data_IF_494760375033
#
_entry.id   IF_494760375033
#
_cell.length_a   1.000
_cell.length_b   1.000
_cell.length_c   1.000
_cell.angle_alpha   90.00
_cell.angle_beta   90.00
_cell.angle_gamma   90.00
#
_symmetry.space_group_name_H-M   'P 1'
#
loop_
_entity.id
_entity.type
_entity.pdbx_description
1 polymer ?
#
# COMPACT_ATOMS: atom_id res chain seq x y z
N UNK A 1 -5.48 31.26 28.15
CA UNK A 1 -5.11 30.04 28.33
C UNK A 1 -6.19 28.95 28.25
N UNK A 2 -6.21 28.43 26.85
CA UNK A 2 -7.09 27.47 26.53
C UNK A 2 -6.30 26.07 26.56
N UNK A 3 -6.68 25.09 27.65
CA UNK A 3 -6.62 23.69 27.38
C UNK A 3 -7.16 23.12 26.01
N UNK A 4 -6.12 23.27 25.14
CA UNK A 4 -6.67 22.47 23.94
C UNK A 4 -6.55 20.98 24.25
N UNK A 5 -7.88 20.23 23.97
CA UNK A 5 -8.19 19.19 24.76
C UNK A 5 -7.39 18.47 24.26
N UNK A 6 -7.73 17.30 25.38
CA UNK A 6 -6.82 16.11 25.90
C UNK A 6 -7.01 14.65 24.60
N UNK A 7 -7.21 15.36 23.44
CA UNK A 7 -7.22 14.28 22.01
C UNK A 7 -5.78 13.17 22.00
N UNK A 8 -4.98 13.73 22.41
CA UNK A 8 -3.28 13.10 21.91
C UNK A 8 -2.45 11.89 23.12
N UNK A 9 -3.48 12.51 24.10
CA UNK A 9 -2.83 11.65 25.95
C UNK A 9 -1.87 12.44 26.36
N UNK A 10 -1.90 12.11 27.91
CA UNK A 10 -0.71 12.61 28.10
C UNK A 10 1.00 12.36 27.61
N UNK A 11 1.80 13.23 28.01
CA UNK A 11 3.17 13.15 27.66
C UNK A 11 3.80 11.85 28.09
N UNK A 12 3.61 11.08 29.08
CA UNK A 12 4.15 9.75 29.11
C UNK A 12 3.08 8.65 28.08
N UNK A 13 1.85 9.18 27.63
CA UNK A 13 1.16 8.00 26.78
C UNK A 13 1.77 7.85 25.84
N UNK A 14 2.04 8.84 25.05
CA UNK A 14 2.74 9.10 23.65
C UNK A 14 4.00 8.26 24.30
N UNK A 15 4.90 8.58 24.85
CA UNK A 15 6.63 8.30 25.14
C UNK A 15 6.17 6.57 25.40
N UNK A 16 4.98 6.16 26.15
CA UNK A 16 4.88 4.73 26.24
C UNK A 16 4.83 3.96 24.63
N UNK A 17 3.70 4.61 24.06
CA UNK A 17 3.44 4.18 22.68
C UNK A 17 4.34 4.18 21.59
N UNK A 18 5.17 5.33 22.07
CA UNK A 18 6.37 5.70 21.25
C UNK A 18 7.80 4.06 21.47
N UNK A 19 8.11 4.06 22.55
CA UNK A 19 8.40 3.42 23.08
C UNK A 19 8.05 2.01 22.74
N UNK A 20 6.68 1.13 22.56
CA UNK A 20 6.12 -0.19 23.10
C UNK A 20 6.29 -0.24 20.90
N UNK A 21 6.38 0.71 20.18
CA UNK A 21 6.04 0.80 18.50
C UNK A 21 7.21 1.19 18.09
N UNK A 22 8.76 1.28 18.68
CA UNK A 22 9.78 1.72 18.05
C UNK A 22 10.45 0.23 17.21
N UNK A 23 10.10 -0.64 17.60
CA UNK A 23 10.36 -1.46 17.09
C UNK A 23 9.72 -2.53 15.98
N UNK A 24 8.47 -1.61 15.97
CA UNK A 24 7.81 -1.92 14.52
C UNK A 24 7.78 -0.46 13.07
N UNK A 25 8.38 0.36 13.43
CA UNK A 25 8.52 1.10 12.44
C UNK A 25 9.32 0.70 11.35
N UNK A 26 10.21 -0.07 11.57
CA UNK A 26 11.19 -0.73 10.28
C UNK A 26 11.11 -2.50 10.44
N UNK A 27 9.59 -2.74 9.83
CA UNK A 27 10.09 -4.33 9.54
C UNK A 27 9.89 -4.33 7.91
N UNK A 28 10.38 -3.89 7.11
CA UNK A 28 10.97 -4.39 5.91
C UNK A 28 12.06 -3.55 5.37
N UNK A 29 12.83 -4.77 5.68
CA UNK A 29 14.29 -4.53 5.14
C UNK A 29 14.03 -5.18 3.54
N UNK A 30 14.11 -4.14 2.72
CA UNK A 30 13.85 -4.62 1.58
C UNK A 30 15.50 -4.48 0.84
N UNK A 31 15.95 -5.10 0.28
CA UNK A 31 17.65 -4.76 0.00
C UNK A 31 17.69 -3.65 -0.78
N UNK A 32 19.17 -3.02 -0.55
CA UNK A 32 18.80 -1.66 -0.58
C UNK A 32 19.27 -0.77 -0.98
N UNK A 33 19.75 -0.86 -2.47
CA UNK A 33 19.96 0.34 -3.29
C UNK A 33 19.83 0.67 -4.72
N UNK A 34 18.41 0.10 -5.29
CA UNK A 34 18.07 0.44 -6.19
C UNK A 34 16.53 0.13 -6.21
N UNK A 35 15.44 0.05 -5.31
CA UNK A 35 14.13 -0.38 -5.41
C UNK A 35 13.37 0.86 -4.45
N UNK A 36 14.15 2.25 -4.95
CA UNK A 36 13.74 3.29 -4.61
C UNK A 36 12.88 4.29 -5.65
N UNK A 37 11.70 4.72 -5.25
CA UNK A 37 10.62 5.21 -5.81
C UNK A 37 10.22 4.64 -7.11
N UNK A 38 9.95 3.50 -7.44
CA UNK A 38 9.36 3.07 -8.64
C UNK A 38 8.05 4.40 -8.93
N UNK A 39 7.49 4.30 -10.20
CA UNK A 39 6.33 5.19 -10.58
C UNK A 39 5.18 4.45 -10.16
N UNK A 40 4.12 5.54 -9.50
CA UNK A 40 2.73 4.55 -8.99
C UNK A 40 1.95 4.40 -10.31
N UNK A 41 2.65 4.68 -11.33
CA UNK A 41 2.00 4.60 -12.95
C UNK A 41 2.28 3.08 -13.23
N UNK A 42 3.23 2.46 -13.13
CA UNK A 42 4.52 1.55 -13.68
C UNK A 42 3.65 0.39 -12.94
N UNK A 43 3.48 0.56 -11.63
CA UNK A 43 2.63 -0.36 -10.98
C UNK A 43 1.18 -0.47 -11.35
N UNK A 44 0.63 0.23 -11.45
CA UNK A 44 -0.93 0.76 -12.35
C UNK A 44 -1.09 -0.55 -13.58
N UNK A 45 -0.17 -0.15 -14.34
CA UNK A 45 0.04 -0.52 -15.62
C UNK A 45 0.28 -1.86 -15.53
N UNK A 46 0.86 -2.29 -14.72
CA UNK A 46 1.74 -3.50 -14.42
C UNK A 46 0.74 -4.38 -14.05
N UNK A 47 0.11 -3.91 -13.10
CA UNK A 47 -1.49 -4.66 -12.56
C UNK A 47 -2.99 -4.90 -13.35
N UNK A 48 -3.12 -3.56 -13.97
CA UNK A 48 -3.93 -3.81 -15.45
C UNK A 48 -3.66 -4.91 -16.35
N UNK A 49 -2.38 -4.95 -16.89
CA UNK A 49 -1.63 -5.66 -17.70
C UNK A 49 -2.07 -7.48 -16.93
N UNK A 50 -1.55 -7.50 -15.76
CA UNK A 50 -1.86 -8.85 -15.21
C UNK A 50 -3.34 -9.31 -15.17
N UNK A 51 -4.16 -8.67 -14.75
CA UNK A 51 -5.64 -8.78 -14.41
C UNK A 51 -6.62 -9.12 -15.45
N UNK A 52 -5.49 -8.20 -17.20
CA UNK A 52 -6.31 -8.06 -18.08
C UNK A 52 -7.77 -6.71 -17.78
N UNK A 53 -7.40 -6.07 -17.05
CA UNK A 53 -8.82 -4.75 -16.76
C UNK A 53 -8.24 -3.43 -17.40
N UNK A 54 -9.10 -2.39 -17.85
CA UNK A 54 -8.84 -1.54 -18.34
C UNK A 54 -8.35 -0.24 -17.10
N UNK A 55 -7.79 0.59 -17.13
CA UNK A 55 -7.60 1.55 -15.37
C UNK A 55 -8.94 2.20 -15.18
N UNK A 56 -9.70 2.39 -16.28
CA UNK A 56 -11.12 2.97 -15.30
C UNK A 56 -11.40 1.53 -14.45
N UNK A 57 -11.73 0.10 -15.05
CA UNK A 57 -12.07 -0.70 -14.48
C UNK A 57 -11.35 -0.89 -12.59
N UNK A 58 -9.81 -0.50 -13.02
CA UNK A 58 -9.30 -0.71 -11.62
C UNK A 58 -9.49 0.75 -10.49
N UNK A 59 -10.17 1.63 -10.85
CA UNK A 59 -10.35 2.69 -10.46
C UNK A 59 -11.71 2.51 -9.86
N UNK A 60 -12.53 2.25 -10.90
CA UNK A 60 -14.00 1.86 -9.98
C UNK A 60 -14.43 1.25 -8.84
N UNK A 61 -15.63 2.33 -8.27
CA UNK A 61 -15.53 1.81 -6.75
C UNK A 61 -16.91 1.59 -6.59
N UNK A 62 -17.36 0.52 -6.52
CA UNK A 62 -19.01 -0.03 -6.16
C UNK A 62 -19.16 -0.52 -4.92
N UNK A 63 -19.84 0.26 -3.83
CA UNK A 63 -20.36 -0.49 -2.60
C UNK A 63 -20.86 -1.81 -2.42
N UNK A 64 -20.26 -2.86 -1.50
CA UNK A 64 -20.63 -4.01 -1.38
C UNK A 64 -20.03 -4.72 -2.78
N UNK A 65 -18.76 -4.22 -3.41
CA UNK A 65 -18.32 -5.32 -4.16
C UNK A 65 -16.89 -4.83 -4.45
N UNK A 66 -16.12 -6.01 -4.02
CA UNK A 66 -14.68 -6.14 -3.75
C UNK A 66 -13.77 -5.61 -5.31
N UNK A 67 -12.94 -4.68 -5.37
CA UNK A 67 -12.21 -4.60 -5.99
C UNK A 67 -10.50 -5.46 -5.62
N UNK A 68 -10.42 -6.81 -5.53
CA UNK A 68 -8.98 -7.49 -5.41
C UNK A 68 -8.02 -6.72 -6.26
N UNK A 69 -7.90 -6.40 -7.61
CA UNK A 69 -7.05 -5.84 -8.33
C UNK A 69 -6.27 -4.58 -8.03
N UNK A 70 -7.29 -3.81 -7.74
CA UNK A 70 -7.77 -2.47 -7.11
C UNK A 70 -6.75 -2.35 -5.38
N UNK A 71 -7.46 -3.26 -4.61
CA UNK A 71 -6.44 -3.26 -3.31
C UNK A 71 -5.24 -4.23 -3.56
N UNK A 72 -5.09 -4.73 -4.66
CA UNK A 72 -3.36 -5.16 -4.78
C UNK A 72 -2.75 -3.90 -5.18
N UNK A 73 -3.00 -3.39 -6.44
CA UNK A 73 -2.36 -2.28 -6.49
C UNK A 73 -1.92 -1.36 -5.61
N UNK A 74 -3.44 -0.82 -4.76
CA UNK A 74 -2.56 0.20 -3.81
C UNK A 74 -1.71 -0.27 -2.38
N UNK A 75 -1.52 -1.84 -2.69
CA UNK A 75 -0.60 -2.22 -1.52
C UNK A 75 0.90 -2.46 -2.28
N UNK A 76 0.54 -2.69 -3.60
CA UNK A 76 1.99 -3.14 -4.08
C UNK A 76 2.90 -1.23 -4.64
N UNK A 77 2.28 -0.32 -4.70
CA UNK A 77 2.51 0.82 -4.62
C UNK A 77 2.96 1.23 -3.11
N UNK A 78 2.60 1.07 -1.72
CA UNK A 78 2.89 1.26 -0.91
C UNK A 78 4.31 0.21 -0.49
N UNK A 79 4.29 -0.67 -0.99
CA UNK A 79 5.35 -1.54 -0.94
C UNK A 79 6.16 -0.81 -2.03
N UNK A 80 6.59 -0.38 -2.79
CA UNK A 80 7.29 -0.02 -4.15
C UNK A 80 7.85 1.18 -4.05
N UNK A 81 6.68 2.08 -3.97
CA UNK A 81 7.36 3.58 -4.14
C UNK A 81 7.37 4.64 -3.06
N UNK A 82 7.19 3.90 -1.81
CA UNK A 82 8.04 4.79 -1.19
C UNK A 82 6.64 6.03 -0.44
N UNK A 83 5.65 6.00 -0.80
CA UNK A 83 4.32 6.87 -0.42
C UNK A 83 3.92 6.93 0.34
N UNK A 84 3.63 7.50 1.21
CA UNK A 84 2.50 8.15 2.25
C UNK A 84 0.99 7.59 2.32
N UNK A 85 0.00 7.38 3.03
CA UNK A 85 -1.17 6.95 2.49
C UNK A 85 -1.99 7.92 2.04
N UNK A 86 -2.07 9.09 2.35
CA UNK A 86 -2.49 10.15 1.68
C UNK A 86 -2.13 10.51 0.63
N UNK A 87 -0.69 10.40 0.11
CA UNK A 87 0.04 10.43 -1.45
C UNK A 87 -0.33 9.50 -2.57
N UNK A 88 -0.96 7.67 -1.81
CA UNK A 88 -1.55 7.07 -2.50
C UNK A 88 -2.64 6.74 -2.59
N UNK A 89 -3.49 7.72 -1.43
CA UNK A 89 -4.66 8.08 -1.89
C UNK A 89 -5.22 9.17 -3.00
N UNK A 90 -4.05 9.90 -3.29
CA UNK A 90 -4.40 10.78 -4.90
C UNK A 90 -3.77 10.04 -6.00
N UNK A 91 -2.91 8.88 -5.65
CA UNK A 91 -2.88 8.67 -7.09
C UNK A 91 -4.17 7.63 -7.70
N UNK A 92 -5.25 6.99 -6.46
CA UNK A 92 -5.77 6.05 -6.63
C UNK A 92 -7.77 7.00 -6.70
N UNK A 93 -7.64 8.48 -6.69
CA UNK A 93 -8.59 8.91 -6.62
C UNK A 93 -9.01 8.69 -4.97
N UNK A 94 -8.68 8.30 -4.29
CA UNK A 94 -9.40 8.03 -3.06
C UNK A 94 -9.29 9.54 -1.47
N UNK A 95 -9.72 9.91 -1.30
CA UNK A 95 -9.76 10.97 -0.56
C UNK A 95 -9.53 10.71 0.73
N UNK A 96 -10.07 9.75 1.86
CA UNK A 96 -9.90 9.42 2.77
C UNK A 96 -8.79 8.38 3.09
N UNK A 97 -7.52 8.51 3.36
CA UNK A 97 -6.34 7.78 3.88
C UNK A 97 -6.60 6.29 4.26
N UNK A 98 -7.82 6.20 5.25
CA UNK A 98 -8.06 5.05 6.17
C UNK A 98 -8.30 4.34 5.16
N UNK A 99 -9.04 4.38 3.94
CA UNK A 99 -9.43 3.71 3.03
C UNK A 99 -8.34 2.97 2.60
N UNK A 100 -6.93 3.72 1.96
CA UNK A 100 -6.08 3.59 1.35
C UNK A 100 -5.62 2.11 2.44
N UNK A 101 -5.64 2.19 3.86
CA UNK A 101 -4.82 1.63 4.84
C UNK A 101 -5.79 0.29 4.82
N UNK A 102 -7.48 0.21 4.52
CA UNK A 102 -8.14 -0.83 4.99
C UNK A 102 -7.95 -1.32 3.82
N UNK A 103 -7.41 -1.44 2.20
CA UNK A 103 -7.05 -2.06 1.77
C UNK A 103 -5.94 -2.63 1.48
N UNK A 104 -4.77 -1.95 1.96
CA UNK A 104 -3.54 -2.89 2.97
C UNK A 104 -3.52 -3.68 3.43
N UNK A 105 -4.29 -4.03 4.64
CA UNK A 105 -4.55 -4.54 5.30
C UNK A 105 -5.78 -6.05 4.75
N UNK A 106 -6.61 -5.66 3.56
CA UNK A 106 -6.79 -6.78 3.57
C UNK A 106 -6.43 -7.70 2.49
N UNK A 107 -5.23 -7.18 1.61
CA UNK A 107 -4.88 -7.86 0.78
C UNK A 107 -3.35 -8.50 1.99
N UNK A 108 -2.90 -8.18 2.99
CA UNK A 108 -1.92 -8.67 3.82
C UNK A 108 -2.31 -9.53 4.75
N UNK A 109 -3.86 -9.53 5.20
CA UNK A 109 -4.82 -10.55 5.69
C UNK A 109 -4.95 -11.72 4.62
N UNK A 110 -5.23 -11.47 3.53
CA UNK A 110 -5.85 -12.63 2.85
C UNK A 110 -4.21 -12.92 1.99
N UNK A 111 -2.69 -12.86 1.95
CA UNK A 111 -1.68 -12.48 1.28
C UNK A 111 -1.18 -14.08 2.46
N UNK A 112 -1.50 -13.87 3.49
CA UNK A 112 -1.17 -15.08 4.68
C UNK A 112 -2.04 -16.36 4.71
N UNK A 113 -3.44 -15.83 4.32
CA UNK A 113 -4.22 -17.44 4.24
C UNK A 113 -4.08 -17.73 2.49
N UNK A 114 -4.31 -17.43 1.79
CA UNK A 114 -4.27 -17.81 0.48
C UNK A 114 -2.91 -17.85 -0.45
N UNK A 115 -2.69 -19.24 -0.59
CA UNK A 115 -1.05 -19.54 -1.39
C UNK A 115 -1.67 -19.06 -2.92
N UNK A 116 -2.42 -18.81 -3.68
CA UNK A 116 -2.65 -18.33 -4.78
C UNK A 116 -2.47 -16.87 -4.98
N UNK A 117 -3.25 -15.81 -4.12
CA UNK A 117 -2.97 -14.69 -4.22
C UNK A 117 -1.20 -14.55 -4.36
N UNK A 118 -0.76 -15.24 -3.05
CA UNK A 118 0.97 -15.07 -2.80
C UNK A 118 1.50 -15.70 -4.14
N UNK A 119 1.22 -16.20 -5.05
CA UNK A 119 2.22 -16.55 -6.26
C UNK A 119 1.52 -15.67 -7.36
N UNK A 120 0.09 -15.27 -7.69
CA UNK A 120 0.15 -14.00 -8.40
C UNK A 120 0.79 -12.58 -7.64
N UNK A 121 0.62 -12.36 -6.74
CA UNK A 121 1.52 -10.63 -6.09
C UNK A 121 2.88 -11.12 -6.27
N UNK A 122 3.79 -12.22 -6.03
CA UNK A 122 5.33 -12.46 -6.64
C UNK A 122 5.05 -12.30 -8.34
N UNK A 123 4.31 -13.07 -8.71
CA UNK A 123 4.43 -12.77 -10.44
C UNK A 123 4.12 -11.26 -11.04
N UNK A 124 3.75 -10.32 -10.00
CA UNK A 124 3.38 -9.10 -10.29
C UNK A 124 4.61 -8.09 -10.26
N UNK A 125 5.37 -8.88 -9.02
CA UNK A 125 6.07 -7.91 -8.21
C UNK A 125 7.54 -8.14 -8.99
N UNK A 126 7.69 -9.85 -9.71
CA UNK A 126 8.96 -9.92 -10.66
C UNK A 126 8.72 -9.01 -12.01
N UNK A 127 7.57 -9.33 -12.87
CA UNK A 127 7.29 -8.32 -13.81
C UNK A 127 7.98 -6.45 -13.66
N UNK A 128 7.25 -5.86 -12.42
CA UNK A 128 7.55 -4.56 -11.97
C UNK A 128 9.27 -4.35 -12.05
N UNK A 129 9.53 -5.44 -11.22
CA UNK A 129 11.64 -5.60 -11.51
C UNK A 129 12.29 -5.89 -12.61
N UNK A 130 11.35 -6.79 -13.25
CA UNK A 130 12.13 -6.98 -14.45
C UNK A 130 12.30 -5.74 -15.65
N UNK A 131 10.57 -4.69 -15.40
CA UNK A 131 10.89 -3.79 -16.36
C UNK A 131 12.13 -2.55 -16.14
N UNK A 132 12.38 -3.06 -15.00
CA UNK A 132 13.05 -1.51 -14.09
C UNK A 132 14.41 -2.23 -14.66
N UNK A 133 15.29 -2.98 -14.97
CA UNK A 133 16.58 -3.30 -15.65
C UNK A 133 16.15 -3.50 -17.33
N UNK A 134 15.24 -3.06 -17.58
CA UNK A 134 15.41 -2.79 -19.16
C UNK A 134 15.80 -1.20 -19.79
N UNK A 135 15.68 -0.05 -18.81
CA UNK A 135 15.80 1.05 -19.13
C UNK A 135 17.21 1.59 -17.99
#
# INVERSE_FOLDING_TARGET
MKNMLSILGSTAFKNDIRAKFSGLVNRQEVPESKILALDAERVITSVCAHYKISREQLFLSKRGTENLPRDIAIYLVRLFCCKTLPSVGKDFGIINYSTVSSAVQRVKLRYERDKYLLKEIENIKKKIVKSQKRT
#
